data_IF_065901470548
#
_entry.id   IF_065901470548
#
_cell.length_a   1.000
_cell.length_b   1.000
_cell.length_c   1.000
_cell.angle_alpha   90.00
_cell.angle_beta   90.00
_cell.angle_gamma   90.00
#
_symmetry.space_group_name_H-M   'P 1'
#
loop_
_entity.id
_entity.type
_entity.pdbx_description
1 polymer ?
#
# COMPACT_ATOMS: atom_id res chain seq x y z
N UNK A 1 20.57 16.16 18.35
CA UNK A 1 20.73 15.11 16.78
C UNK A 1 19.21 14.48 16.28
N UNK A 2 18.96 15.33 15.29
CA UNK A 2 17.45 14.39 15.16
C UNK A 2 17.60 13.22 14.14
N UNK A 3 16.99 12.09 14.96
CA UNK A 3 17.19 10.49 14.67
C UNK A 3 16.32 10.55 13.24
N UNK A 4 17.93 10.98 12.26
CA UNK A 4 17.14 10.58 11.04
C UNK A 4 16.22 8.98 11.18
N UNK A 5 14.61 8.57 10.55
CA UNK A 5 14.35 7.90 10.91
C UNK A 5 14.99 6.98 9.72
N UNK A 6 15.66 5.88 9.73
CA UNK A 6 16.57 5.37 8.71
C UNK A 6 15.37 4.20 8.46
N UNK A 7 14.93 4.36 6.75
CA UNK A 7 14.18 3.13 6.26
C UNK A 7 14.52 2.04 6.59
N UNK A 8 13.62 0.54 6.82
CA UNK A 8 14.45 -0.19 7.17
C UNK A 8 14.51 -1.11 6.03
N UNK A 9 16.17 -1.75 6.17
CA UNK A 9 16.67 -2.91 5.08
C UNK A 9 15.25 -3.40 3.92
N UNK A 10 14.51 -4.37 4.79
CA UNK A 10 13.30 -4.35 3.85
C UNK A 10 13.07 -3.03 3.21
N UNK A 11 11.68 -2.41 3.89
CA UNK A 11 11.47 -1.23 3.04
C UNK A 11 11.94 -0.84 2.20
N UNK A 12 13.34 -0.17 2.12
CA UNK A 12 14.13 -0.13 1.45
C UNK A 12 14.32 -0.65 -0.34
N UNK A 13 14.35 -2.15 -0.04
CA UNK A 13 14.24 -3.03 -0.65
C UNK A 13 12.95 -3.08 -1.95
N UNK A 14 12.27 -2.67 -0.99
CA UNK A 14 10.58 -2.90 -1.56
C UNK A 14 10.28 -1.43 -2.24
N UNK A 15 11.20 -0.54 -1.81
CA UNK A 15 11.20 1.13 -2.50
C UNK A 15 11.76 0.98 -4.08
N UNK A 16 12.72 0.11 -3.89
CA UNK A 16 14.11 -0.10 -4.98
C UNK A 16 13.58 -0.74 -6.23
N UNK A 17 13.16 -1.57 -5.62
CA UNK A 17 11.64 -2.88 -6.84
C UNK A 17 10.67 -1.63 -7.36
N UNK A 18 9.78 -1.18 -6.38
CA UNK A 18 9.06 -0.46 -6.94
C UNK A 18 8.95 0.85 -7.97
N UNK A 19 10.53 1.22 -7.90
CA UNK A 19 10.89 2.09 -8.94
C UNK A 19 11.89 1.41 -10.24
N UNK A 20 12.41 0.47 -9.65
CA UNK A 20 13.13 -0.63 -10.73
C UNK A 20 11.33 -0.79 -11.67
N UNK A 21 10.12 -1.21 -11.47
CA UNK A 21 9.46 -1.48 -12.11
C UNK A 21 8.62 -0.42 -12.86
N UNK A 22 9.08 0.84 -12.72
CA UNK A 22 8.21 1.35 -13.20
C UNK A 22 8.07 2.21 -14.29
N UNK A 23 9.48 1.92 -15.17
CA UNK A 23 10.15 1.86 -16.18
C UNK A 23 9.50 0.68 -16.80
N UNK A 24 9.35 -0.86 -16.06
CA UNK A 24 8.88 -1.59 -16.81
C UNK A 24 7.46 -2.14 -17.37
N UNK A 25 6.73 -1.21 -16.43
CA UNK A 25 5.22 -1.04 -16.73
C UNK A 25 4.69 -0.11 -17.47
N UNK A 26 5.70 0.62 -18.15
CA UNK A 26 5.49 1.47 -18.90
C UNK A 26 6.03 1.61 -20.42
N UNK A 27 6.99 0.88 -20.77
CA UNK A 27 7.82 0.21 -21.92
C UNK A 27 7.60 -0.50 -22.57
N UNK A 28 6.45 -0.91 -23.24
CA UNK A 28 6.50 -1.84 -24.34
C UNK A 28 4.97 -1.42 -25.01
N UNK A 29 5.22 -1.43 -26.55
CA UNK A 29 4.16 -0.75 -27.55
C UNK A 29 3.45 -2.14 -27.34
N UNK A 30 1.52 -2.07 -27.67
CA UNK A 30 0.40 -3.26 -27.74
C UNK A 30 0.80 -4.62 -26.10
N UNK A 31 1.32 -4.08 -25.49
CA UNK A 31 1.25 -4.52 -24.23
C UNK A 31 1.02 -3.47 -22.72
N UNK A 32 0.24 -4.04 -22.14
CA UNK A 32 -0.83 -3.48 -20.97
C UNK A 32 0.03 -4.32 -20.02
N UNK A 33 0.90 -3.76 -18.63
CA UNK A 33 1.18 -4.05 -17.54
C UNK A 33 0.85 -3.23 -16.23
N UNK A 34 0.47 -4.56 -15.06
CA UNK A 34 -0.22 -3.25 -13.78
C UNK A 34 0.94 -3.97 -12.88
N UNK A 35 0.43 -3.42 -11.84
CA UNK A 35 1.53 -3.61 -10.67
C UNK A 35 1.14 -3.12 -9.65
N UNK A 36 0.60 -3.93 -8.44
CA UNK A 36 0.62 -3.56 -6.97
C UNK A 36 1.08 -4.13 -5.99
N UNK A 37 2.12 -2.68 -4.73
CA UNK A 37 3.10 -3.66 -4.13
C UNK A 37 1.91 -2.85 -2.90
N UNK A 38 1.94 -3.86 -1.82
CA UNK A 38 1.45 -3.40 -0.34
C UNK A 38 1.93 -4.12 0.96
N UNK A 39 3.46 -3.17 0.89
CA UNK A 39 4.56 -4.08 2.18
C UNK A 39 3.99 -3.29 3.88
N UNK A 40 4.01 -4.01 4.46
CA UNK A 40 4.26 -3.29 5.87
C UNK A 40 5.35 -4.29 6.73
N UNK A 41 5.31 -3.92 7.66
CA UNK A 41 6.76 -3.85 8.67
C UNK A 41 6.40 -3.32 9.75
N UNK A 42 6.48 -3.93 11.41
CA UNK A 42 5.97 -3.31 12.28
C UNK A 42 7.60 -3.33 13.00
N UNK A 43 8.27 -2.50 13.63
CA UNK A 43 9.53 -3.07 14.57
C UNK A 43 8.84 -2.43 15.67
N UNK A 44 9.74 -3.61 16.58
CA UNK A 44 9.03 -3.29 17.88
C UNK A 44 9.61 -2.51 19.08
N UNK A 45 10.82 -1.77 18.67
CA UNK A 45 11.60 -0.08 19.04
C UNK A 45 10.88 0.64 18.51
N UNK A 46 9.59 0.86 17.45
CA UNK A 46 8.61 2.01 17.33
C UNK A 46 7.54 1.82 17.26
N UNK A 47 6.97 3.40 17.51
CA UNK A 47 5.58 3.07 17.74
C UNK A 47 4.83 3.26 16.14
N UNK A 48 4.33 2.03 15.48
CA UNK A 48 3.50 1.51 14.68
C UNK A 48 3.93 0.62 13.52
N UNK A 49 3.36 1.11 12.49
CA UNK A 49 3.49 0.04 11.33
C UNK A 49 3.82 0.99 9.67
N UNK A 50 4.77 0.64 9.90
CA UNK A 50 5.76 1.67 8.79
C UNK A 50 5.05 0.46 7.04
N UNK A 51 4.30 1.14 5.84
CA UNK A 51 4.13 0.82 4.98
C UNK A 51 4.56 1.75 3.97
N UNK A 52 4.89 0.48 2.57
CA UNK A 52 4.52 1.28 1.13
C UNK A 52 3.61 0.70 0.11
N UNK A 53 2.82 1.57 -0.34
CA UNK A 53 1.70 1.01 -1.32
C UNK A 53 2.29 1.59 -2.46
N UNK A 54 2.24 0.88 -3.74
CA UNK A 54 2.79 1.70 -4.62
C UNK A 54 1.80 1.05 -6.22
N UNK A 55 1.12 1.23 -6.96
CA UNK A 55 0.46 1.04 -8.02
C UNK A 55 1.07 1.90 -8.75
N UNK A 56 0.99 0.80 -9.84
CA UNK A 56 1.97 1.05 -11.45
C UNK A 56 1.51 0.77 -12.44
N UNK A 57 1.62 1.20 -13.67
CA UNK A 57 1.15 1.13 -15.29
C UNK A 57 -0.37 1.03 -15.25
N UNK A 58 -0.60 0.38 -16.35
CA UNK A 58 -2.49 0.20 -16.78
C UNK A 58 -2.99 0.00 -15.64
N UNK A 59 -4.06 0.84 -14.96
CA UNK A 59 -5.16 0.44 -14.61
C UNK A 59 -5.87 -0.47 -14.53
N UNK A 60 -6.53 -0.42 -15.46
CA UNK A 60 -6.87 -2.05 -16.22
C UNK A 60 -6.48 -3.13 -15.46
N UNK A 61 -5.04 -3.38 -16.12
CA UNK A 61 -4.27 -4.59 -15.23
C UNK A 61 -4.03 -4.53 -13.68
N UNK A 62 -4.12 -3.30 -13.21
CA UNK A 62 -4.12 -3.51 -11.47
C UNK A 62 -5.25 -3.85 -11.24
N UNK A 63 -6.39 -4.15 -11.70
CA UNK A 63 -8.05 -4.36 -11.39
C UNK A 63 -7.90 -5.53 -11.10
N UNK A 64 -7.30 -6.39 -12.29
CA UNK A 64 -7.37 -7.52 -12.90
C UNK A 64 -6.49 -7.97 -11.85
N UNK A 65 -5.29 -7.85 -11.31
CA UNK A 65 -4.42 -8.25 -10.19
C UNK A 65 -4.94 -8.62 -8.73
N UNK A 66 -5.74 -7.25 -8.21
CA UNK A 66 -6.48 -7.26 -7.44
C UNK A 66 -7.87 -8.31 -7.70
N UNK A 67 -8.36 -8.24 -8.64
CA UNK A 67 -9.58 -9.40 -8.75
C UNK A 67 -8.74 -10.67 -8.91
N UNK A 68 -7.86 -11.30 -8.98
CA UNK A 68 -6.84 -12.55 -8.93
C UNK A 68 -6.63 -12.43 -7.43
N UNK A 69 -5.72 -11.42 -7.11
CA UNK A 69 -5.70 -11.94 -5.41
C UNK A 69 -7.45 -11.71 -4.41
N UNK A 70 -8.32 -11.36 -4.86
CA UNK A 70 -9.43 -11.66 -3.93
C UNK A 70 -10.21 -12.45 -4.37
N UNK A 71 -10.18 -13.75 -5.69
CA UNK A 71 -10.52 -14.66 -5.77
C UNK A 71 -9.39 -15.92 -5.07
N UNK A 72 -8.50 -15.80 -4.63
CA UNK A 72 -7.84 -16.57 -4.20
C UNK A 72 -8.48 -16.67 -2.36
N UNK A 73 -8.13 -18.21 -2.05
CA UNK A 73 -9.39 -18.28 -0.34
C UNK A 73 -8.25 -17.56 0.78
N UNK A 74 -7.18 -17.41 0.50
CA UNK A 74 -6.19 -16.38 1.25
C UNK A 74 -6.32 -14.75 0.93
N UNK A 75 -6.22 -14.45 -0.45
CA UNK A 75 -5.95 -13.37 -0.89
C UNK A 75 -7.29 -12.21 -0.50
N UNK A 76 -8.81 -13.38 -0.62
CA UNK A 76 -9.96 -12.60 -0.24
C UNK A 76 -9.95 -12.80 1.25
N UNK A 77 -9.37 -13.26 2.24
CA UNK A 77 -9.61 -12.89 3.93
C UNK A 77 -8.84 -11.73 4.06
N UNK A 78 -7.66 -11.85 3.51
CA UNK A 78 -6.74 -10.40 4.02
C UNK A 78 -7.46 -9.02 2.94
N UNK A 79 -8.09 -9.10 2.23
CA UNK A 79 -8.55 -8.10 1.65
C UNK A 79 -9.78 -7.27 2.19
N UNK A 80 -10.98 -9.22 2.65
CA UNK A 80 -11.93 -8.03 3.73
C UNK A 80 -11.28 -7.76 4.73
N UNK A 81 -10.03 -8.15 5.44
CA UNK A 81 -9.46 -7.68 7.07
C UNK A 81 -9.35 -6.67 6.62
N UNK A 82 -8.39 -6.06 5.77
CA UNK A 82 -7.77 -4.42 5.47
C UNK A 82 -9.27 -3.69 5.31
N UNK A 83 -10.11 -3.97 4.09
CA UNK A 83 -11.19 -3.39 4.42
C UNK A 83 -11.85 -2.72 5.49
N UNK A 84 -12.18 -4.34 6.27
CA UNK A 84 -12.82 -3.66 7.83
C UNK A 84 -11.78 -2.88 8.56
N UNK A 85 -10.35 -2.66 8.64
CA UNK A 85 -9.57 -1.96 9.25
C UNK A 85 -9.17 -0.68 8.84
N UNK A 86 -9.66 -0.45 7.94
CA UNK A 86 -9.86 1.21 6.90
C UNK A 86 -11.15 2.02 7.06
N UNK A 87 -12.14 0.73 7.39
CA UNK A 87 -13.32 1.56 7.68
C UNK A 87 -13.92 2.17 9.47
N UNK A 88 -13.04 1.02 10.44
CA UNK A 88 -12.57 1.21 11.70
C UNK A 88 -11.81 2.50 11.89
N UNK A 89 -10.66 2.77 10.91
CA UNK A 89 -9.92 4.28 10.93
C UNK A 89 -10.99 5.45 10.66
N UNK A 90 -11.47 5.19 9.50
CA UNK A 90 -12.40 5.96 9.31
C UNK A 90 -13.38 6.56 10.33
N UNK A 91 -14.06 5.73 10.64
CA UNK A 91 -14.57 5.79 12.40
C UNK A 91 -13.71 6.35 13.81
N UNK A 92 -12.83 6.33 13.98
CA UNK A 92 -12.12 6.87 14.82
C UNK A 92 -11.57 7.64 14.16
N UNK A 93 -11.62 8.28 12.97
CA UNK A 93 -10.95 9.94 12.84
C UNK A 93 -12.18 10.68 12.63
N UNK A 94 -13.82 10.52 12.64
CA UNK A 94 -14.76 11.16 12.68
C UNK A 94 -14.88 11.52 13.96
N UNK A 95 -14.59 10.50 14.84
CA UNK A 95 -15.46 10.37 16.48
C UNK A 95 -14.26 11.35 17.01
N UNK A 96 -12.86 11.62 16.67
CA UNK A 96 -11.46 12.52 17.14
C UNK A 96 -11.53 13.62 16.69
N UNK A 97 -11.76 13.90 15.30
CA UNK A 97 -11.64 14.67 14.17
C UNK A 97 -12.94 15.73 13.94
N UNK A 98 -13.82 15.21 14.62
CA UNK A 98 -15.23 15.95 14.98
C UNK A 98 -15.43 17.12 15.76
N UNK A 99 -14.03 17.64 16.40
CA UNK A 99 -14.01 19.07 16.86
C UNK A 99 -12.72 19.45 16.21
N UNK A 100 -13.52 21.14 15.76
CA UNK A 100 -12.94 21.86 14.98
C UNK A 100 -12.39 21.83 14.08
N UNK A 101 -13.06 22.33 12.33
CA UNK A 101 -12.98 23.18 12.01
C UNK A 101 -13.92 23.91 10.81
N UNK A 102 -14.72 24.88 11.53
CA UNK A 102 -15.25 25.83 11.10
C UNK A 102 -14.38 26.88 10.84
N UNK A 103 -14.18 27.67 9.75
CA UNK A 103 -13.84 29.62 9.49
C UNK A 103 -12.09 28.36 8.33
#
# INVERSE_FOLDING_TARGET
>A
MEKKIEKSEFLSKVEAFAHEMTTMTEKKEGVKRGLVILAAESVESENGTKQIISVLGNGGKVVEAIAGFASQEHGKSFLMAGMKEAALNSLIEKVLGGGNRNH
#
